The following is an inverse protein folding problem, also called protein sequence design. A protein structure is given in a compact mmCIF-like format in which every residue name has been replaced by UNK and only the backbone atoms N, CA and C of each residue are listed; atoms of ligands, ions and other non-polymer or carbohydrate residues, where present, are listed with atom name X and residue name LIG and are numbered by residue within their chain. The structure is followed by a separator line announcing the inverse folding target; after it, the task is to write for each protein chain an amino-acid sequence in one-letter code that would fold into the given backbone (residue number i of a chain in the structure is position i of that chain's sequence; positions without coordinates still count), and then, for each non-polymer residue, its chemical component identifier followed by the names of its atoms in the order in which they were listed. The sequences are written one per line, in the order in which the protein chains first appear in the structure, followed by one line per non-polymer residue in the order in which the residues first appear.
data_IF_767960100320
#
_entry.id   IF_767960100320
#
_cell.length_a   1.000
_cell.length_b   1.000
_cell.length_c   1.000
_cell.angle_alpha   90.00
_cell.angle_beta   90.00
_cell.angle_gamma   90.00
#
_symmetry.space_group_name_H-M   'P 1'
#
loop_
_entity.id
_entity.type
_entity.pdbx_description
1 polymer ?
#
# COMPACT_ATOMS: atom_id res chain seq x y z
N UNK A 1 31.49 -21.71 50.58
CA UNK A 1 30.34 -22.22 50.17
C UNK A 1 29.10 -21.45 50.18
N UNK A 2 29.11 -21.04 51.19
CA UNK A 2 27.44 -20.10 51.19
C UNK A 2 27.30 -19.16 50.30
N UNK A 3 28.07 -18.32 49.62
CA UNK A 3 28.44 -17.11 48.33
C UNK A 3 27.74 -17.95 47.44
N UNK A 4 28.71 -19.07 46.96
CA UNK A 4 28.70 -20.10 45.65
C UNK A 4 27.11 -20.35 45.56
N UNK A 5 26.68 -20.30 45.93
CA UNK A 5 24.76 -20.83 46.01
C UNK A 5 24.12 -19.84 45.60
N UNK A 6 25.08 -18.70 46.08
CA UNK A 6 24.23 -17.04 46.21
C UNK A 6 24.38 -17.07 44.43
N UNK A 7 25.38 -17.30 43.78
CA UNK A 7 26.21 -16.29 42.59
C UNK A 7 25.40 -17.49 41.22
N UNK A 8 25.25 -18.95 41.76
CA UNK A 8 24.10 -19.78 41.17
C UNK A 8 23.06 -19.28 40.83
N UNK A 9 21.98 -18.73 42.04
CA UNK A 9 20.56 -18.62 42.04
C UNK A 9 21.04 -17.14 41.28
N UNK A 10 21.56 -16.28 41.05
CA UNK A 10 21.83 -14.88 40.15
C UNK A 10 22.16 -15.22 39.07
N UNK A 11 22.74 -16.22 38.85
CA UNK A 11 23.07 -16.50 37.45
C UNK A 11 22.01 -17.30 36.51
N UNK A 12 21.12 -18.38 37.39
CA UNK A 12 19.38 -18.69 37.26
C UNK A 12 18.22 -17.86 36.80
N UNK A 13 18.36 -16.72 37.93
CA UNK A 13 17.47 -15.95 37.94
C UNK A 13 17.57 -14.35 36.22
N UNK A 14 18.96 -14.50 36.18
CA UNK A 14 19.72 -13.54 35.19
C UNK A 14 18.88 -14.44 33.53
N UNK A 15 18.70 -15.59 33.48
CA UNK A 15 18.37 -16.37 32.32
C UNK A 15 16.51 -15.89 31.78
N UNK A 16 15.91 -15.95 33.30
CA UNK A 16 14.70 -15.36 33.17
C UNK A 16 14.38 -14.03 32.39
N UNK A 17 15.28 -13.14 32.41
CA UNK A 17 15.08 -11.73 31.90
C UNK A 17 15.72 -11.91 30.06
N UNK A 18 16.09 -12.83 29.70
CA UNK A 18 16.40 -13.16 28.35
C UNK A 18 15.08 -12.46 27.35
N UNK A 19 15.00 -11.43 27.50
CA UNK A 19 14.06 -10.62 26.26
C UNK A 19 14.55 -10.44 25.27
N UNK A 20 14.80 -11.60 24.25
CA UNK A 20 15.21 -11.64 22.71
C UNK A 20 13.89 -11.36 22.11
N UNK A 21 13.42 -10.18 21.69
CA UNK A 21 12.63 -9.56 21.01
C UNK A 21 12.71 -9.98 19.86
N UNK A 22 11.36 -10.52 19.02
CA UNK A 22 11.55 -10.98 17.89
C UNK A 22 12.05 -10.18 16.98
N UNK A 23 12.64 -9.17 16.67
CA UNK A 23 13.01 -7.46 16.01
C UNK A 23 13.74 -7.85 14.89
N UNK A 24 13.75 -9.44 14.18
CA UNK A 24 14.61 -9.92 13.23
C UNK A 24 13.81 -10.50 12.12
N UNK A 25 12.25 -10.50 12.65
CA UNK A 25 11.41 -11.01 11.36
C UNK A 25 10.56 -9.68 11.48
N UNK A 26 9.62 -9.38 10.45
CA UNK A 26 8.62 -8.48 9.76
C UNK A 26 7.59 -8.78 10.01
N UNK A 27 6.60 -8.58 10.78
CA UNK A 27 5.24 -9.35 10.93
C UNK A 27 4.28 -8.62 10.01
N UNK A 28 3.14 -9.57 9.74
CA UNK A 28 2.09 -8.87 8.34
C UNK A 28 1.44 -7.89 8.60
N UNK A 29 1.91 -6.97 7.67
CA UNK A 29 1.48 -5.46 7.86
C UNK A 29 2.20 -4.45 8.33
N UNK A 30 3.68 -4.64 8.84
CA UNK A 30 4.45 -3.45 9.25
C UNK A 30 5.45 -2.61 7.18
N UNK A 31 5.04 -3.14 6.62
CA UNK A 31 5.15 -2.88 4.74
C UNK A 31 4.94 -1.46 4.90
N UNK A 32 5.15 -0.65 4.02
CA UNK A 32 4.43 0.72 3.58
C UNK A 32 3.26 -0.07 2.51
N UNK A 33 1.89 0.73 2.91
CA UNK A 33 1.10 -0.06 2.73
C UNK A 33 0.68 0.56 1.16
N UNK A 34 -0.10 -0.27 0.39
CA UNK A 34 -0.41 -0.12 -0.94
C UNK A 34 -2.04 0.47 -1.02
N UNK A 35 -1.72 1.97 -2.05
CA UNK A 35 -3.33 2.55 -1.99
C UNK A 35 -4.66 1.69 -2.43
N UNK A 36 -5.70 1.41 -1.64
CA UNK A 36 -6.53 0.41 -2.67
C UNK A 36 -7.80 1.68 -3.12
N UNK A 37 -8.26 1.06 -4.63
CA UNK A 37 -9.11 1.31 -5.23
C UNK A 37 -10.17 0.79 -5.62
N UNK A 38 -11.14 0.89 -5.93
CA UNK A 38 -12.70 0.10 -5.96
C UNK A 38 -12.97 1.18 -6.89
N UNK A 39 -13.97 0.20 -7.50
CA UNK A 39 -14.76 0.52 -8.81
C UNK A 39 -16.27 0.86 -8.42
N UNK A 40 -16.77 1.86 -9.39
CA UNK A 40 -18.34 2.17 -9.53
C UNK A 40 -18.66 2.37 -10.66
N UNK A 41 -20.34 1.97 -11.26
CA UNK A 41 -20.41 2.32 -12.05
C UNK A 41 -20.93 3.89 -12.28
N UNK A 42 -20.80 4.33 -13.25
CA UNK A 42 -21.41 5.47 -13.66
C UNK A 42 -22.79 5.67 -13.97
N UNK A 43 -23.57 4.96 -14.14
CA UNK A 43 -24.81 4.86 -14.30
C UNK A 43 -25.41 5.33 -12.68
N UNK A 44 -24.51 4.48 -11.94
CA UNK A 44 -25.68 3.99 -10.36
C UNK A 44 -25.06 4.27 -9.32
N UNK A 45 -24.03 5.05 -9.25
CA UNK A 45 -22.46 5.27 -8.52
C UNK A 45 -22.53 4.37 -7.49
N UNK A 46 -22.84 2.94 -7.75
CA UNK A 46 -23.15 1.63 -6.60
C UNK A 46 -21.48 0.96 -7.13
N UNK A 47 -20.41 0.47 -6.33
CA UNK A 47 -19.64 -0.82 -6.34
C UNK A 47 -20.06 -1.42 -7.35
N UNK A 48 -18.99 -1.93 -8.62
CA UNK A 48 -19.07 -2.42 -9.32
C UNK A 48 -18.28 -3.77 -9.26
N UNK A 49 -18.43 -4.82 -9.52
CA UNK A 49 -17.14 -5.72 -10.15
C UNK A 49 -16.97 -5.44 -11.45
N UNK A 50 -15.63 -5.35 -12.01
CA UNK A 50 -15.14 -5.12 -13.75
C UNK A 50 -15.16 -6.85 -13.85
N UNK A 51 -15.61 -7.00 -15.14
CA UNK A 51 -15.07 -7.99 -16.05
C UNK A 51 -13.52 -8.49 -16.20
N UNK A 52 -12.58 -7.06 -16.03
CA UNK A 52 -11.14 -7.23 -16.22
C UNK A 52 -10.62 -5.89 -16.00
N UNK A 53 -9.60 -6.13 -15.29
CA UNK A 53 -9.07 -4.55 -15.23
C UNK A 53 -7.16 -5.25 -15.27
N UNK A 54 -6.29 -4.14 -16.04
CA UNK A 54 -5.18 -4.19 -16.23
C UNK A 54 -4.28 -2.89 -16.00
N UNK A 55 -3.45 -3.07 -14.45
CA UNK A 55 -2.84 -1.85 -13.94
C UNK A 55 -1.60 -2.14 -14.12
N UNK A 56 -0.92 -0.66 -14.75
CA UNK A 56 0.38 -0.51 -14.65
C UNK A 56 0.72 0.94 -14.40
N UNK A 57 1.58 1.18 -13.28
CA UNK A 57 2.36 2.21 -12.05
C UNK A 57 3.85 3.03 -12.84
N UNK A 58 3.56 4.15 -13.16
CA UNK A 58 4.92 4.72 -13.49
C UNK A 58 5.48 4.85 -11.72
N UNK A 59 6.92 4.07 -11.95
CA UNK A 59 7.40 4.46 -10.95
C UNK A 59 8.58 5.68 -11.04
N UNK A 60 8.75 6.14 -12.17
CA UNK A 60 10.15 6.98 -12.40
C UNK A 60 10.88 6.48 -13.33
N UNK A 61 10.96 5.49 -13.43
CA UNK A 61 11.62 4.41 -14.70
C UNK A 61 10.93 4.33 -15.25
N UNK A 62 10.03 4.52 -15.74
CA UNK A 62 8.71 3.89 -16.82
C UNK A 62 7.83 2.98 -16.36
N UNK A 63 6.75 2.41 -16.93
CA UNK A 63 5.74 1.83 -16.76
C UNK A 63 6.42 0.25 -16.45
N UNK A 64 5.40 0.05 -15.79
CA UNK A 64 5.68 -1.34 -14.65
C UNK A 64 4.27 -1.89 -14.76
N UNK A 65 3.88 -2.94 -15.14
CA UNK A 65 2.71 -3.76 -15.80
C UNK A 65 2.15 -4.74 -14.21
N UNK A 66 1.06 -4.29 -13.50
CA UNK A 66 1.37 -5.08 -12.33
C UNK A 66 0.14 -6.29 -12.93
N UNK A 67 0.28 -6.79 -13.89
CA UNK A 67 -0.77 -7.55 -14.58
C UNK A 67 -2.19 -7.10 -14.91
N UNK A 68 -3.05 -7.83 -15.91
CA UNK A 68 -4.78 -8.00 -15.44
C UNK A 68 -5.18 -9.01 -14.60
N UNK A 69 -6.45 -8.49 -14.27
CA UNK A 69 -7.28 -9.56 -12.99
C UNK A 69 -8.49 -9.42 -13.67
N UNK A 70 -9.33 -11.07 -13.56
CA UNK A 70 -10.93 -10.81 -14.01
C UNK A 70 -11.25 -11.01 -12.69
N UNK A 71 -12.63 -10.50 -12.79
CA UNK A 71 -14.08 -10.49 -11.70
C UNK A 71 -13.29 -9.57 -10.49
N UNK A 72 -12.97 -8.30 -10.51
CA UNK A 72 -12.42 -7.52 -9.53
C UNK A 72 -13.46 -6.17 -9.05
N UNK A 73 -13.48 -5.92 -7.93
CA UNK A 73 -14.03 -4.76 -7.12
C UNK A 73 -13.13 -3.91 -6.92
N UNK A 74 -12.01 -4.58 -6.50
CA UNK A 74 -10.84 -3.46 -6.01
C UNK A 74 -9.90 -4.10 -6.04
N UNK A 75 -8.79 -3.20 -6.22
CA UNK A 75 -7.31 -3.64 -6.62
C UNK A 75 -6.20 -2.59 -5.30
N UNK A 76 -5.58 -3.02 -5.19
CA UNK A 76 -4.12 -2.90 -4.09
C UNK A 76 -2.58 -2.35 -5.44
N UNK A 77 -2.83 -0.63 -4.90
CA UNK A 77 -1.86 -0.21 -6.17
C UNK A 77 -0.46 0.48 -5.29
N UNK A 78 0.71 -0.01 -5.20
CA UNK A 78 1.91 0.25 -4.63
C UNK A 78 2.16 1.75 -5.48
N UNK A 79 2.84 2.94 -4.18
CA UNK A 79 2.96 3.93 -5.09
C UNK A 79 4.15 4.14 -4.87
N UNK A 80 5.03 5.22 -5.43
CA UNK A 80 6.12 5.55 -5.56
C UNK A 80 6.47 5.61 -3.55
N UNK A 81 8.32 5.26 -3.62
CA UNK A 81 8.21 5.20 -1.96
C UNK A 81 9.68 5.89 -2.59
N UNK A 82 10.17 7.07 -3.23
CA UNK A 82 11.23 7.81 -3.41
C UNK A 82 10.45 8.82 -3.09
N UNK A 83 11.21 10.33 -3.27
CA UNK A 83 10.89 11.89 -2.74
C UNK A 83 9.79 12.21 -4.08
N UNK A 84 9.11 11.81 -5.02
CA UNK A 84 8.33 12.14 -5.74
C UNK A 84 7.12 12.40 -5.56
N UNK A 85 6.55 13.55 -5.31
CA UNK A 85 5.07 14.18 -4.98
C UNK A 85 3.98 13.54 -5.29
N UNK A 86 4.21 12.87 -6.34
CA UNK A 86 3.09 11.79 -6.91
C UNK A 86 3.28 10.67 -7.54
N UNK A 87 2.59 9.37 -8.12
CA UNK A 87 2.59 8.23 -9.00
C UNK A 87 1.40 8.27 -9.55
N UNK A 88 1.86 8.21 -11.23
CA UNK A 88 0.78 8.58 -11.97
C UNK A 88 0.90 6.39 -12.27
N UNK A 89 -0.93 6.00 -12.36
CA UNK A 89 -0.90 5.03 -12.33
C UNK A 89 -2.17 4.86 -13.68
N UNK A 90 -2.07 3.98 -14.45
CA UNK A 90 -2.50 3.41 -15.73
C UNK A 90 -3.42 2.35 -16.08
N UNK A 91 -4.66 2.16 -16.08
CA UNK A 91 -6.13 1.14 -16.12
C UNK A 91 -6.17 1.22 -17.63
N UNK A 92 -6.56 0.23 -17.97
CA UNK A 92 -7.33 -0.40 -18.69
C UNK A 92 -8.03 -1.60 -18.44
N UNK A 93 -9.05 -1.50 -19.33
CA UNK A 93 -10.14 -3.23 -19.11
C UNK A 93 -9.57 -3.97 -20.06
N UNK A 94 -8.52 -3.99 -20.91
CA UNK A 94 -8.40 -5.10 -21.93
C UNK A 94 -6.63 -4.52 -22.03
N UNK A 95 -6.04 -5.76 -22.44
CA UNK A 95 -4.89 -6.54 -22.78
C UNK A 95 -4.15 -5.05 -23.93
N UNK A 96 -5.20 -5.15 -24.23
CA UNK A 96 -4.71 -4.31 -25.68
C UNK A 96 -5.82 -2.51 -25.86
N UNK A 97 -6.47 -2.20 -25.17
CA UNK A 97 -7.59 -1.38 -24.65
C UNK A 97 -7.06 -0.21 -24.76
N UNK A 98 -7.94 0.88 -24.66
CA UNK A 98 -7.65 2.51 -24.25
C UNK A 98 -7.26 2.19 -22.94
N UNK A 99 -5.97 3.34 -22.77
CA UNK A 99 -5.32 3.56 -21.36
C UNK A 99 -6.11 4.59 -20.77
N UNK A 100 -6.58 4.96 -19.52
CA UNK A 100 -6.55 5.64 -18.55
C UNK A 100 -5.88 6.28 -17.90
N UNK A 101 -4.85 7.46 -17.32
CA UNK A 101 -3.99 8.05 -16.89
C UNK A 101 -4.48 9.08 -15.59
N UNK A 102 -4.64 8.30 -14.76
CA UNK A 102 -4.71 8.91 -13.12
C UNK A 102 -3.75 8.99 -12.56
N UNK A 103 -3.09 10.88 -12.16
CA UNK A 103 -2.31 10.88 -11.18
C UNK A 103 -2.40 11.07 -10.19
N UNK A 104 -1.73 10.71 -8.49
CA UNK A 104 -1.98 10.21 -7.06
C UNK A 104 -0.78 11.31 -6.79
N UNK A 105 -1.33 12.29 -5.95
CA UNK A 105 -0.97 13.31 -5.45
C UNK A 105 -0.83 12.85 -3.67
N UNK A 106 0.51 12.69 -2.98
CA UNK A 106 0.15 12.79 -1.55
C UNK A 106 1.95 13.71 -1.17
N UNK A 107 1.96 13.35 0.02
CA UNK A 107 3.17 13.91 0.95
C UNK A 107 3.21 12.38 1.84
N UNK A 108 4.76 12.44 1.93
CA UNK A 108 5.36 10.94 2.58
C UNK A 108 5.63 10.99 4.00
N UNK A 109 5.20 10.37 5.10
CA UNK A 109 5.88 10.20 6.24
C UNK A 109 6.52 9.35 6.67
N UNK A 110 7.98 8.99 7.17
CA UNK A 110 8.40 7.69 7.56
C UNK A 110 8.50 7.53 8.97
N UNK A 111 8.43 6.31 9.23
CA UNK A 111 8.78 5.31 10.39
C UNK A 111 9.28 4.75 10.85
N UNK A 112 10.08 4.53 11.43
CA UNK A 112 11.10 2.98 11.65
C UNK A 112 10.44 1.92 12.43
N UNK A 113 10.43 1.49 12.36
CA UNK A 113 9.81 -0.06 12.63
C UNK A 113 10.67 -0.70 13.70
N UNK A 114 11.40 -1.25 12.95
CA UNK A 114 12.33 -2.24 13.85
C UNK A 114 13.18 -2.39 13.24
N UNK A 115 14.99 -3.09 13.60
CA UNK A 115 16.17 -3.17 12.88
C UNK A 115 16.18 -4.43 12.02
N UNK A 116 15.01 -5.20 11.61
CA UNK A 116 14.43 -6.20 11.28
C UNK A 116 14.04 -5.69 10.03
N UNK A 117 13.08 -4.79 10.28
CA UNK A 117 12.05 -3.96 8.99
C UNK A 117 12.26 -2.84 8.28
N UNK A 118 13.26 -1.92 9.41
CA UNK A 118 13.78 -0.33 8.74
C UNK A 118 13.00 0.18 8.94
N UNK A 119 12.34 1.28 7.75
CA UNK A 119 11.60 2.20 7.65
C UNK A 119 10.18 1.79 6.63
N UNK A 120 9.20 2.46 7.67
CA UNK A 120 8.04 2.52 6.35
C UNK A 120 7.67 3.87 5.96
N UNK A 121 7.20 3.52 4.87
CA UNK A 121 6.45 4.92 4.42
C UNK A 121 5.11 5.21 4.85
N UNK A 122 4.05 5.76 5.33
CA UNK A 122 2.78 6.13 4.66
C UNK A 122 2.26 7.00 3.87
N UNK A 123 1.56 7.62 3.38
CA UNK A 123 0.99 8.32 2.65
C UNK A 123 -0.12 9.57 3.63
N UNK A 124 -0.26 10.43 3.18
CA UNK A 124 -0.80 11.63 3.71
C UNK A 124 -1.00 12.89 2.61
N UNK A 125 -2.63 13.17 2.38
CA UNK A 125 -3.24 14.37 1.88
C UNK A 125 -3.08 13.92 0.25
N UNK A 126 -3.70 12.36 -0.10
CA UNK A 126 -3.93 11.93 -0.87
C UNK A 126 -4.99 12.69 -1.75
N UNK A 127 -4.57 13.23 -2.92
CA UNK A 127 -5.57 14.08 -4.10
C UNK A 127 -5.32 12.80 -5.18
N UNK A 128 -6.37 13.20 -6.51
CA UNK A 128 -6.22 12.42 -7.98
C UNK A 128 -6.58 13.37 -8.22
N UNK A 129 -6.21 13.07 -9.61
CA UNK A 129 -6.66 13.86 -11.18
C UNK A 129 -6.07 12.80 -12.38
N UNK A 130 -7.53 13.25 -12.97
CA UNK A 130 -7.68 12.28 -14.03
C UNK A 130 -6.92 12.77 -15.31
N UNK A 131 -6.05 12.46 -15.83
CA UNK A 131 -4.84 13.09 -16.76
C UNK A 131 -5.40 12.73 -17.94
N UNK A 132 -6.07 11.51 -18.29
CA UNK A 132 -6.42 11.05 -19.43
C UNK A 132 -7.41 10.02 -19.26
N UNK A 133 -8.49 10.42 -20.03
CA UNK A 133 -9.99 10.17 -19.74
C UNK A 133 -9.84 8.51 -20.57
N UNK A 134 -11.49 7.65 -20.36
CA UNK A 134 -10.96 6.16 -20.91
C UNK A 134 -10.60 5.40 -20.96
N UNK A 135 -10.77 4.27 -20.21
CA UNK A 135 -12.14 3.55 -19.33
C UNK A 135 -12.47 4.33 -18.55
N UNK A 136 -11.65 5.22 -17.76
CA UNK A 136 -12.01 5.80 -16.39
C UNK A 136 -12.84 7.01 -16.59
N UNK A 137 -13.89 7.48 -15.94
CA UNK A 137 -14.83 8.62 -16.34
C UNK A 137 -14.52 9.54 -15.30
N UNK A 138 -14.89 8.84 -13.74
CA UNK A 138 -15.19 9.82 -12.99
C UNK A 138 -13.82 9.52 -11.87
N UNK A 139 -13.44 10.10 -11.28
CA UNK A 139 -12.84 9.96 -10.04
C UNK A 139 -13.36 10.54 -8.49
N UNK A 140 -13.33 9.49 -7.54
CA UNK A 140 -14.13 9.90 -6.08
C UNK A 140 -12.96 10.18 -5.27
N UNK A 141 -12.90 10.86 -4.35
CA UNK A 141 -11.80 10.58 -3.22
C UNK A 141 -12.63 9.66 -2.64
N UNK A 142 -11.35 8.84 -1.89
CA UNK A 142 -12.22 8.19 -0.41
C UNK A 142 -11.59 8.34 1.00
N UNK A 143 -10.95 7.61 1.95
CA UNK A 143 -9.81 8.00 2.29
C UNK A 143 -8.39 8.73 1.82
N UNK A 144 -8.29 9.96 2.78
CA UNK A 144 -6.96 10.79 2.01
C UNK A 144 -5.98 10.61 3.10
N UNK A 145 -5.60 9.32 3.28
CA UNK A 145 -4.41 9.05 4.27
C UNK A 145 -4.37 6.88 3.41
N UNK A 146 -3.12 6.76 3.60
CA UNK A 146 -2.94 5.39 3.31
C UNK A 146 -1.87 4.80 4.86
N UNK A 147 -2.67 4.48 5.82
CA UNK A 147 -1.84 4.50 7.02
C UNK A 147 -1.95 2.02 6.95
N UNK A 148 -2.94 1.90 6.12
CA UNK A 148 -2.99 0.20 6.01
C UNK A 148 -3.80 -0.14 4.86
N UNK A 149 -4.15 -0.66 4.30
CA UNK A 149 -4.90 -1.62 3.16
C UNK A 149 -6.21 -1.60 3.24
N UNK A 150 -6.78 -1.87 4.23
CA UNK A 150 -8.76 -1.90 4.49
C UNK A 150 -9.19 -1.24 4.00
N UNK A 151 -9.15 0.46 3.77
CA UNK A 151 -10.13 0.88 3.63
C UNK A 151 -9.73 1.59 1.82
N UNK A 152 -11.21 1.97 1.00
CA UNK A 152 -10.44 2.74 -0.01
C UNK A 152 -10.24 3.81 -0.07
N UNK A 153 -9.35 4.19 -1.21
CA UNK A 153 -8.51 5.45 -0.80
C UNK A 153 -9.31 6.30 -2.59
N UNK A 154 -9.30 5.51 -3.35
CA UNK A 154 -9.46 5.95 -4.38
C UNK A 154 -10.89 5.24 -5.23
N UNK A 155 -11.90 5.83 -5.72
CA UNK A 155 -12.79 5.07 -6.28
C UNK A 155 -12.86 5.26 -7.56
N UNK A 156 -13.13 4.35 -8.73
CA UNK A 156 -13.13 4.89 -9.99
C UNK A 156 -14.29 4.43 -10.50
N UNK A 157 -15.18 5.77 -11.51
CA UNK A 157 -16.13 5.14 -11.98
C UNK A 157 -15.77 4.79 -13.48
N UNK A 158 -16.80 3.73 -14.35
CA UNK A 158 -16.28 3.03 -15.36
C UNK A 158 -17.74 3.38 -16.28
#
# INVERSE_FOLDING_TARGET
MKYFKFLIAICFLGMLFSCGGDDDICESGEGTPRMKVAFRSMDSGKEKTLDSLYVAVDYGAGKVDLGGVAKIDSRLIPLRVDSSPYTDVYFKLTKKGAESKVRIKYTTKSTYVSPGCGIKKSYENLSSELLTPNPVLKLEAGQNQIENEDKTNLYLSF
#
